data_IF_807384890298
#
_entry.id   IF_807384890298
#
_cell.length_a   1.000
_cell.length_b   1.000
_cell.length_c   1.000
_cell.angle_alpha   90.00
_cell.angle_beta   90.00
_cell.angle_gamma   90.00
#
_symmetry.space_group_name_H-M   'P 1'
#
loop_
_entity.id
_entity.type
_entity.pdbx_description
1 polymer ?
#
# COMPACT_ATOMS: atom_id res chain seq x y z
N UNK A 1 70.05 -48.98 -26.66
CA UNK A 1 70.10 -47.73 -27.83
C UNK A 1 68.49 -47.58 -28.47
N UNK A 2 68.36 -46.59 -28.90
CA UNK A 2 67.11 -46.00 -29.34
C UNK A 2 65.97 -46.00 -28.83
N UNK A 3 65.40 -44.59 -28.70
CA UNK A 3 64.68 -43.72 -28.64
C UNK A 3 62.84 -44.10 -28.29
N UNK A 4 62.60 -43.39 -27.71
CA UNK A 4 61.58 -41.35 -27.86
C UNK A 4 60.28 -42.48 -28.49
N UNK A 5 59.16 -41.61 -27.46
CA UNK A 5 58.08 -41.05 -28.11
C UNK A 5 57.54 -40.54 -26.95
N UNK A 6 57.47 -39.57 -26.00
CA UNK A 6 56.46 -38.68 -25.02
C UNK A 6 55.36 -38.16 -26.14
N UNK A 7 54.07 -38.16 -26.22
CA UNK A 7 53.07 -37.52 -26.69
C UNK A 7 52.29 -36.83 -25.81
N UNK A 8 53.02 -35.18 -25.64
CA UNK A 8 52.31 -34.05 -25.08
C UNK A 8 50.83 -34.42 -25.16
N UNK A 9 49.68 -34.78 -24.86
CA UNK A 9 48.29 -34.27 -25.00
C UNK A 9 47.92 -33.10 -24.18
N UNK A 10 47.86 -31.84 -24.29
CA UNK A 10 47.45 -30.39 -23.72
C UNK A 10 45.70 -30.81 -24.06
N UNK A 11 45.29 -30.61 -22.91
CA UNK A 11 44.02 -30.82 -22.39
C UNK A 11 43.76 -29.29 -22.15
N UNK A 12 43.37 -28.48 -23.47
CA UNK A 12 42.67 -27.71 -23.34
C UNK A 12 41.18 -27.35 -22.45
N UNK A 13 41.53 -26.98 -20.76
CA UNK A 13 40.09 -26.77 -20.55
C UNK A 13 39.29 -25.80 -20.69
N UNK A 14 38.17 -26.03 -21.56
CA UNK A 14 37.33 -24.84 -21.82
C UNK A 14 36.53 -24.65 -20.31
N UNK A 15 37.08 -24.19 -19.53
CA UNK A 15 36.10 -23.61 -18.60
C UNK A 15 35.31 -22.32 -18.93
N UNK A 16 33.79 -23.39 -19.53
CA UNK A 16 32.72 -22.56 -19.25
C UNK A 16 32.14 -21.87 -18.14
N UNK A 17 32.51 -20.36 -18.05
CA UNK A 17 32.16 -19.94 -16.99
C UNK A 17 30.30 -20.04 -16.81
N UNK A 18 30.44 -20.94 -15.20
CA UNK A 18 28.93 -21.18 -15.45
C UNK A 18 28.10 -19.77 -15.12
N UNK A 19 26.90 -20.15 -16.50
CA UNK A 19 25.60 -19.56 -16.09
C UNK A 19 25.03 -19.66 -14.38
N UNK A 20 25.52 -18.62 -13.70
CA UNK A 20 24.94 -18.65 -12.87
C UNK A 20 23.40 -19.03 -12.75
N UNK A 21 22.49 -19.73 -12.47
CA UNK A 21 21.12 -19.47 -12.60
C UNK A 21 20.60 -19.18 -11.15
N UNK A 22 20.81 -18.28 -10.72
CA UNK A 22 20.21 -17.52 -9.64
C UNK A 22 19.00 -16.82 -9.69
N UNK A 23 17.88 -17.56 -9.54
CA UNK A 23 16.86 -17.09 -9.18
C UNK A 23 15.67 -16.91 -9.72
N UNK A 24 15.93 -17.05 -11.15
CA UNK A 24 14.82 -16.35 -11.98
C UNK A 24 13.52 -16.34 -11.28
N UNK A 25 12.85 -16.98 -10.52
CA UNK A 25 11.61 -17.25 -9.78
C UNK A 25 11.52 -16.50 -9.04
N UNK A 26 12.62 -16.03 -8.32
CA UNK A 26 12.70 -14.63 -6.93
C UNK A 26 12.19 -13.36 -7.87
N UNK A 27 13.14 -13.57 -8.92
CA UNK A 27 13.03 -12.53 -10.34
C UNK A 27 11.45 -11.95 -10.48
N UNK A 28 11.09 -13.20 -10.77
CA UNK A 28 9.89 -13.33 -11.51
C UNK A 28 8.61 -12.82 -10.04
N UNK A 29 8.86 -13.21 -8.87
CA UNK A 29 7.81 -13.57 -7.71
C UNK A 29 7.94 -11.77 -7.08
N UNK A 30 8.88 -11.11 -7.10
CA UNK A 30 9.48 -9.74 -6.87
C UNK A 30 9.03 -8.97 -8.16
N UNK A 31 8.88 -9.28 -9.16
CA UNK A 31 7.96 -8.69 -10.17
C UNK A 31 6.25 -8.60 -10.53
N UNK A 32 5.73 -9.84 -10.27
CA UNK A 32 4.92 -10.01 -9.75
C UNK A 32 4.42 -9.01 -8.96
N UNK A 33 5.10 -8.96 -7.34
CA UNK A 33 4.81 -8.40 -6.42
C UNK A 33 4.66 -6.91 -6.66
N UNK A 34 5.68 -6.15 -7.55
CA UNK A 34 5.38 -4.80 -7.81
C UNK A 34 4.47 -4.22 -8.25
N UNK A 35 4.01 -5.30 -9.32
CA UNK A 35 2.47 -4.97 -10.73
C UNK A 35 1.52 -5.16 -9.53
N UNK A 36 1.34 -6.26 -8.58
CA UNK A 36 0.28 -6.11 -8.09
C UNK A 36 0.09 -4.54 -6.90
N UNK A 37 1.47 -4.45 -6.21
CA UNK A 37 1.34 -2.73 -5.56
C UNK A 37 1.08 -1.48 -6.45
N UNK A 38 1.47 -1.91 -7.76
CA UNK A 38 1.17 -0.40 -8.36
C UNK A 38 -0.32 -0.44 -8.60
N UNK A 39 -1.38 -1.53 -8.75
CA UNK A 39 -2.74 -1.75 -9.15
C UNK A 39 -3.58 -1.12 -7.50
N UNK A 40 -2.46 -1.32 -6.49
CA UNK A 40 -3.41 -0.89 -5.35
C UNK A 40 -3.25 0.44 -5.13
N UNK A 41 -1.81 0.85 -5.48
CA UNK A 41 -1.65 2.68 -6.15
C UNK A 41 -2.66 3.51 -6.83
N UNK A 42 -2.77 2.72 -8.04
CA UNK A 42 -3.92 3.20 -8.50
C UNK A 42 -5.63 3.25 -8.59
N UNK A 43 -5.54 2.11 -7.18
CA UNK A 43 -6.81 1.93 -6.65
C UNK A 43 -7.55 2.89 -5.77
N UNK A 44 -6.22 3.28 -4.84
CA UNK A 44 -6.60 4.22 -4.09
C UNK A 44 -6.17 5.68 -4.91
N UNK A 45 -5.37 5.88 -6.02
CA UNK A 45 -5.88 7.67 -6.99
C UNK A 45 -7.00 7.77 -7.48
N UNK A 46 -7.77 6.46 -7.95
CA UNK A 46 -8.75 6.25 -8.35
C UNK A 46 -10.08 6.83 -7.09
N UNK A 47 -9.99 6.04 -6.05
CA UNK A 47 -10.88 6.60 -4.49
C UNK A 47 -10.66 8.23 -4.27
N UNK A 48 -9.25 8.46 -4.40
CA UNK A 48 -8.93 9.82 -4.31
C UNK A 48 -9.79 10.98 -5.43
N UNK A 49 -10.37 10.75 -6.53
CA UNK A 49 -11.37 11.15 -7.02
C UNK A 49 -12.58 11.22 -6.77
N UNK A 50 -12.83 10.17 -6.66
CA UNK A 50 -14.37 9.84 -5.72
C UNK A 50 -14.44 10.92 -4.28
N UNK A 51 -13.45 10.61 -3.55
CA UNK A 51 -13.44 11.62 -2.16
C UNK A 51 -13.81 12.94 -2.71
N UNK A 52 -13.04 12.98 -3.72
CA UNK A 52 -12.77 14.97 -4.40
C UNK A 52 -14.21 15.26 -5.02
N UNK A 53 -15.13 14.19 -5.46
CA UNK A 53 -16.29 14.50 -5.74
C UNK A 53 -17.19 14.03 -4.78
N UNK A 54 -17.43 14.25 -3.32
CA UNK A 54 -17.83 14.01 -2.78
C UNK A 54 -17.60 15.07 -1.86
N UNK A 55 -16.48 15.24 -1.40
CA UNK A 55 -16.31 16.79 -1.21
C UNK A 55 -16.90 17.86 -1.58
N UNK A 56 -16.80 18.02 -2.90
CA UNK A 56 -17.60 19.00 -3.83
C UNK A 56 -18.93 18.92 -3.77
N UNK A 57 -19.34 18.02 -3.56
CA UNK A 57 -21.06 18.13 -2.98
C UNK A 57 -21.32 18.11 -1.58
N UNK A 58 -20.22 18.15 -1.03
CA UNK A 58 -20.52 18.41 0.55
C UNK A 58 -19.62 19.39 1.41
N UNK A 59 -19.46 20.17 0.89
CA UNK A 59 -18.73 21.67 1.28
C UNK A 59 -17.26 21.28 2.12
N UNK A 60 -16.16 20.88 0.89
CA UNK A 60 -15.12 20.09 1.53
C UNK A 60 -15.52 19.21 2.60
N UNK A 61 -16.67 18.51 2.95
CA UNK A 61 -16.37 17.62 4.30
C UNK A 61 -16.12 16.47 3.43
N UNK A 62 -15.71 14.84 3.80
CA UNK A 62 -15.38 13.76 3.49
C UNK A 62 -16.43 12.96 4.31
N UNK A 63 -16.88 11.54 3.98
CA UNK A 63 -17.70 11.15 4.42
C UNK A 63 -17.07 10.71 6.15
N UNK A 64 -18.31 10.65 6.27
CA UNK A 64 -17.61 11.01 8.41
C UNK A 64 -17.71 9.52 8.69
N UNK A 65 -17.83 8.33 8.72
CA UNK A 65 -17.38 7.12 8.71
C UNK A 65 -16.30 6.32 8.84
N UNK A 66 -15.53 5.86 9.19
CA UNK A 66 -14.22 5.35 9.34
C UNK A 66 -14.45 4.21 7.88
N UNK A 67 -13.19 3.59 7.77
CA UNK A 67 -12.80 2.60 6.82
C UNK A 67 -13.98 2.01 5.96
N UNK A 68 -14.81 1.15 6.33
CA UNK A 68 -15.89 0.74 4.69
C UNK A 68 -17.42 1.39 5.00
N UNK A 69 -17.23 2.05 6.24
CA UNK A 69 -18.75 3.00 6.82
C UNK A 69 -18.73 4.29 5.95
N UNK A 70 -17.65 4.67 5.33
CA UNK A 70 -17.11 5.77 4.98
C UNK A 70 -17.19 5.85 3.33
N UNK A 71 -16.39 4.42 3.17
CA UNK A 71 -15.97 4.60 1.54
C UNK A 71 -17.59 3.95 1.45
N UNK A 72 -18.23 3.23 1.28
CA UNK A 72 -19.58 2.94 0.92
C UNK A 72 -20.33 3.98 0.35
N UNK A 73 -20.34 5.50 0.87
CA UNK A 73 -20.90 6.71 0.60
C UNK A 73 -20.25 6.75 -0.71
N UNK A 74 -19.33 6.61 -1.45
CA UNK A 74 -18.92 6.88 -2.64
C UNK A 74 -19.62 6.34 -4.01
N UNK A 75 -20.64 5.20 -3.85
CA UNK A 75 -21.04 4.72 -4.84
C UNK A 75 -21.75 5.81 -5.57
N UNK A 76 -22.71 6.63 -5.25
CA UNK A 76 -23.32 7.82 -5.92
C UNK A 76 -22.10 8.94 -6.79
N UNK A 77 -21.09 8.40 -6.39
CA UNK A 77 -20.07 9.31 -7.34
C UNK A 77 -19.24 7.91 -8.41
N UNK A 78 -19.52 7.09 -8.51
CA UNK A 78 -19.48 6.35 -9.20
C UNK A 78 -18.51 5.11 -8.72
N UNK A 79 -17.74 5.24 -7.65
CA UNK A 79 -17.35 3.94 -7.07
C UNK A 79 -17.79 2.67 -7.00
N UNK A 80 -17.20 1.68 -6.80
CA UNK A 80 -17.89 0.73 -7.03
C UNK A 80 -16.77 -0.38 -6.37
N UNK A 81 -16.87 -1.61 -6.66
CA UNK A 81 -16.07 -3.02 -6.14
C UNK A 81 -14.70 -2.94 -6.23
N UNK A 82 -14.64 -2.87 -8.32
CA UNK A 82 -13.44 -2.93 -8.47
C UNK A 82 -12.62 -2.05 -8.18
N UNK A 83 -13.18 -0.80 -7.41
CA UNK A 83 -11.81 0.20 -6.88
C UNK A 83 -11.73 0.01 -5.01
N UNK A 84 -12.23 -1.21 -4.86
CA UNK A 84 -11.89 -1.64 -3.31
C UNK A 84 -10.94 -2.83 -3.23
N UNK A 85 -10.23 -3.14 -4.85
CA UNK A 85 -9.18 -4.32 -4.45
C UNK A 85 -8.05 -3.66 -4.21
N UNK A 86 -7.17 -4.96 -3.58
CA UNK A 86 -5.63 -4.57 -3.86
C UNK A 86 -5.31 -6.04 -3.69
N UNK A 87 -4.38 -6.39 -4.91
CA UNK A 87 -3.69 -8.34 -4.53
C UNK A 87 -2.47 -8.30 -3.98
N UNK A 88 -2.38 -7.60 -3.46
CA UNK A 88 -0.60 -7.55 -2.73
C UNK A 88 -0.94 -7.84 -1.27
N UNK A 89 -2.35 -7.61 -1.04
CA UNK A 89 -2.89 -8.01 0.34
C UNK A 89 -3.32 -9.11 0.40
N UNK A 90 -3.50 -9.73 1.66
CA UNK A 90 -4.07 -11.20 2.01
C UNK A 90 -5.57 -11.13 2.17
N UNK A 91 -6.41 -9.89 1.73
CA UNK A 91 -7.81 -9.78 1.92
C UNK A 91 -8.53 -10.59 0.62
N UNK A 92 -9.71 -11.43 1.01
CA UNK A 92 -10.59 -12.07 0.29
C UNK A 92 -11.11 -10.79 -0.86
N UNK A 93 -10.73 -10.96 -2.04
CA UNK A 93 -11.56 -9.89 -2.77
C UNK A 93 -13.24 -10.12 -2.44
N UNK A 94 -13.75 -8.45 -2.24
CA UNK A 94 -15.34 -8.56 -2.12
C UNK A 94 -15.47 -9.69 -3.53
N UNK A 95 -16.24 -10.54 -3.58
CA UNK A 95 -17.38 -11.36 -4.50
C UNK A 95 -18.20 -9.77 -5.62
N UNK A 96 -17.69 -10.26 -6.76
CA UNK A 96 -18.96 -9.49 -7.78
C UNK A 96 -20.17 -9.40 -6.83
N UNK A 97 -20.66 -8.07 -6.49
CA UNK A 97 -22.01 -7.95 -5.77
C UNK A 97 -21.79 -8.13 -4.94
N UNK A 98 -21.13 -8.01 -3.79
CA UNK A 98 -21.26 -8.07 -2.30
C UNK A 98 -20.92 -6.87 -1.62
N UNK A 99 -21.75 -6.80 -0.96
CA UNK A 99 -21.48 -5.46 -0.47
C UNK A 99 -20.23 -4.63 0.54
N UNK A 100 -19.21 -4.09 0.10
CA UNK A 100 -18.56 -3.34 1.00
C UNK A 100 -18.35 -3.81 2.23
N UNK A 101 -17.60 -4.60 3.29
CA UNK A 101 -17.51 -4.88 4.53
C UNK A 101 -15.90 -4.84 5.10
N UNK A 102 -16.02 -4.87 6.61
CA UNK A 102 -14.81 -4.94 7.12
C UNK A 102 -14.06 -5.67 6.41
N UNK A 103 -14.60 -7.46 6.40
CA UNK A 103 -13.66 -8.26 5.99
C UNK A 103 -13.12 -8.41 4.63
N UNK A 104 -13.87 -7.01 3.70
CA UNK A 104 -13.97 -7.29 2.01
C UNK A 104 -12.40 -6.25 1.50
N UNK A 105 -12.89 -4.88 2.65
CA UNK A 105 -12.36 -3.84 2.26
C UNK A 105 -10.83 -3.94 2.68
N UNK A 106 -10.23 -3.48 1.71
CA UNK A 106 -8.07 -3.78 1.76
C UNK A 106 -7.82 -2.36 2.28
N UNK A 107 -8.52 -1.40 2.29
CA UNK A 107 -8.05 -0.39 2.53
C UNK A 107 -8.85 0.28 4.38
N UNK A 108 -8.00 1.29 4.69
CA UNK A 108 -8.04 2.01 5.94
C UNK A 108 -8.69 3.52 4.86
N UNK A 109 -9.43 3.66 6.12
CA UNK A 109 -9.78 5.18 5.72
C UNK A 109 -10.55 5.81 7.00
N UNK A 110 -9.44 7.28 7.06
CA UNK A 110 -9.85 8.45 7.84
C UNK A 110 -10.98 9.33 7.77
N UNK A 111 -12.05 9.09 8.45
CA UNK A 111 -13.48 9.63 8.18
C UNK A 111 -13.58 11.13 8.68
N UNK A 112 -14.41 11.57 8.18
CA UNK A 112 -14.88 12.97 8.60
C UNK A 112 -14.22 13.81 8.77
N UNK A 113 -12.85 14.12 7.74
CA UNK A 113 -12.65 15.01 7.82
C UNK A 113 -12.49 16.36 6.70
N UNK A 114 -12.28 17.54 7.09
CA UNK A 114 -12.42 18.63 6.10
C UNK A 114 -11.18 19.01 5.02
N UNK A 115 -11.96 18.73 4.00
CA UNK A 115 -10.54 18.22 3.18
C UNK A 115 -9.51 19.66 2.79
N UNK A 116 -10.26 20.67 2.73
CA UNK A 116 -9.54 22.25 3.06
C UNK A 116 -9.28 22.41 3.99
N UNK A 117 -9.98 22.35 4.91
CA UNK A 117 -8.76 22.46 6.51
C UNK A 117 -7.69 21.65 6.71
N UNK A 118 -7.79 20.21 6.08
CA UNK A 118 -6.89 19.45 6.43
C UNK A 118 -5.77 19.76 5.58
N UNK A 119 -5.86 20.19 4.24
CA UNK A 119 -4.40 20.73 3.89
C UNK A 119 -3.95 21.74 4.09
N UNK A 120 -4.59 22.65 4.65
CA UNK A 120 -4.51 24.11 5.46
C UNK A 120 -3.26 23.49 6.29
N UNK A 121 -3.85 22.89 7.58
CA UNK A 121 -3.37 21.96 8.26
C UNK A 121 -2.06 21.40 7.82
N UNK A 122 -1.70 19.92 6.69
CA UNK A 122 -0.90 19.82 6.60
C UNK A 122 -1.31 18.94 5.24
N UNK A 123 0.02 18.80 4.27
CA UNK A 123 -0.19 18.32 3.34
C UNK A 123 -0.28 16.92 3.57
N UNK A 124 0.67 16.24 4.51
CA UNK A 124 1.09 15.18 5.22
C UNK A 124 -0.16 14.28 6.06
N UNK A 125 -1.45 14.61 6.15
CA UNK A 125 -2.30 14.09 6.35
C UNK A 125 -2.76 13.01 5.88
N UNK A 126 -2.61 11.66 6.14
CA UNK A 126 -3.55 10.72 5.23
C UNK A 126 -4.82 10.98 5.38
N UNK A 127 -5.27 10.19 4.21
CA UNK A 127 -6.75 10.02 4.13
C UNK A 127 -7.13 8.61 3.91
N UNK A 128 -6.11 8.03 2.98
CA UNK A 128 -6.56 6.52 3.21
C UNK A 128 -5.73 5.65 3.09
N UNK A 129 -5.22 4.81 3.51
CA UNK A 129 -4.30 3.98 3.13
C UNK A 129 -4.99 2.53 3.31
N UNK A 130 -3.65 1.39 2.44
CA UNK A 130 -3.52 -0.08 2.08
C UNK A 130 -3.81 -0.56 3.66
N UNK A 131 -4.46 -1.61 4.10
CA UNK A 131 -5.01 -1.98 5.41
C UNK A 131 -3.41 -2.90 5.71
N UNK A 132 -2.82 -2.64 6.82
CA UNK A 132 -1.82 -3.27 7.53
C UNK A 132 -1.49 -4.88 7.43
N UNK A 133 -0.46 -5.35 7.50
CA UNK A 133 -0.18 -6.56 7.24
C UNK A 133 0.14 -7.20 6.20
N UNK A 134 0.31 -6.41 5.06
CA UNK A 134 1.25 -6.49 3.74
C UNK A 134 2.76 -6.65 4.21
N UNK A 135 3.62 -6.77 2.65
CA UNK A 135 4.44 -6.44 2.91
C UNK A 135 5.13 -4.77 2.26
N UNK A 136 4.31 -4.21 2.00
CA UNK A 136 4.30 -2.52 1.96
C UNK A 136 3.04 -2.40 2.58
N UNK A 137 2.97 -0.44 2.48
CA UNK A 137 1.50 0.10 2.78
C UNK A 137 1.71 1.12 2.08
N UNK A 138 0.85 1.46 0.74
CA UNK A 138 0.25 2.78 -0.19
C UNK A 138 -0.50 3.81 0.83
N UNK A 139 0.24 4.78 1.06
CA UNK A 139 -1.21 6.02 1.48
C UNK A 139 -1.42 7.22 0.88
N UNK A 140 -2.55 7.43 1.02
CA UNK A 140 -3.14 8.61 0.30
C UNK A 140 -3.25 9.52 1.32
N UNK A 141 -2.44 10.76 0.74
CA UNK A 141 -2.46 12.17 1.08
C UNK A 141 -3.82 13.27 0.97
N UNK A 142 -4.20 14.19 1.92
CA UNK A 142 -5.03 14.80 1.59
C UNK A 142 -4.25 15.96 0.35
N UNK A 143 -3.24 16.31 0.18
CA UNK A 143 -2.89 16.84 -0.86
C UNK A 143 -3.42 16.06 -2.47
N UNK A 144 -3.74 14.50 -2.46
CA UNK A 144 -3.73 13.64 -3.38
C UNK A 144 -2.94 13.12 -3.95
N UNK A 145 -1.30 13.13 -3.61
CA UNK A 145 -0.48 11.66 -3.92
C UNK A 145 -0.58 11.24 -3.05
N UNK A 146 -0.18 9.72 -3.62
CA UNK A 146 -0.20 8.58 -2.67
C UNK A 146 1.58 7.74 -2.88
N UNK A 147 1.70 7.71 -1.77
CA UNK A 147 3.31 7.44 -1.53
C UNK A 147 3.50 5.97 -0.81
N UNK A 148 4.40 5.27 -1.47
CA UNK A 148 4.59 3.73 -0.70
C UNK A 148 5.56 3.96 0.50
N UNK A 149 5.01 3.35 1.30
CA UNK A 149 5.84 3.57 2.82
C UNK A 149 7.15 2.08 2.32
N UNK A 150 8.08 2.32 2.76
CA UNK A 150 9.17 1.46 2.80
C UNK A 150 8.65 0.29 3.36
N UNK A 151 9.50 -1.09 2.61
CA UNK A 151 8.72 -2.20 3.55
C UNK A 151 8.98 -2.58 4.50
N UNK A 152 8.13 -2.84 5.52
CA UNK A 152 8.37 -3.29 7.12
C UNK A 152 9.35 -4.45 7.20
N UNK A 153 10.94 -3.90 7.33
CA UNK A 153 11.97 -4.82 8.40
C UNK A 153 11.74 -5.49 9.52
N UNK A 154 12.21 -5.85 10.06
CA UNK A 154 11.95 -6.76 11.72
C UNK A 154 11.79 -6.02 12.55
N UNK A 155 12.73 -4.79 12.29
CA UNK A 155 12.69 -3.61 13.25
C UNK A 155 11.10 -2.66 13.10
N UNK A 156 10.42 -2.90 11.59
CA UNK A 156 9.51 -1.58 11.68
C UNK A 156 8.34 -2.20 10.74
N UNK A 157 7.60 -3.32 11.93
CA UNK A 157 6.68 -4.06 11.17
C UNK A 157 5.67 -2.92 11.54
N UNK A 158 4.36 -2.57 10.36
CA UNK A 158 3.05 -1.98 10.22
C UNK A 158 2.10 -2.87 10.65
N UNK A 159 1.62 -3.18 11.97
CA UNK A 159 0.60 -4.18 12.07
C UNK A 159 -0.77 -3.66 12.12
N UNK A 160 -1.02 -2.37 12.77
CA UNK A 160 -2.40 -1.67 12.97
C UNK A 160 -2.04 -0.05 12.57
N UNK A 161 -3.32 0.04 12.43
CA UNK A 161 -3.52 1.88 11.51
C UNK A 161 -2.60 3.31 13.03
N UNK A 162 -2.44 2.63 14.30
CA UNK A 162 -1.77 3.54 14.95
C UNK A 162 -0.48 3.33 14.73
N UNK A 163 0.55 2.33 14.59
CA UNK A 163 1.85 1.38 13.81
C UNK A 163 1.83 2.43 13.02
N UNK A 164 0.70 2.74 11.64
CA UNK A 164 0.88 3.36 10.55
C UNK A 164 0.88 5.46 10.73
N UNK A 165 0.68 5.13 12.04
CA UNK A 165 0.22 6.84 12.04
C UNK A 165 1.89 7.16 12.93
N UNK A 166 2.19 6.64 13.91
CA UNK A 166 3.35 6.34 14.74
C UNK A 166 4.61 6.77 13.10
N UNK A 167 4.61 5.94 11.96
CA UNK A 167 5.81 5.43 11.06
C UNK A 167 5.32 6.95 10.31
N UNK A 168 4.53 7.13 10.14
CA UNK A 168 4.46 8.50 9.41
C UNK A 168 4.62 10.08 10.64
N UNK A 169 4.42 10.05 11.33
CA UNK A 169 4.66 11.27 12.54
C UNK A 169 6.47 10.87 12.74
N UNK A 170 6.90 9.31 12.12
CA UNK A 170 8.42 9.41 12.38
C UNK A 170 9.11 10.12 10.99
N UNK A 171 8.48 10.23 9.52
CA UNK A 171 9.17 10.64 8.67
C UNK A 171 8.68 12.00 8.10
N UNK A 172 7.24 12.78 8.84
CA UNK A 172 6.98 13.77 8.30
C UNK A 172 6.58 14.81 9.66
N UNK A 173 7.35 14.33 11.17
CA UNK A 173 7.16 14.86 12.00
C UNK A 173 5.80 16.43 12.50
N UNK A 174 4.87 14.99 12.31
CA UNK A 174 3.87 16.01 13.05
C UNK A 174 3.18 16.93 13.85
N UNK A 175 3.21 17.99 13.90
CA UNK A 175 2.38 18.73 15.34
C UNK A 175 1.90 18.07 16.18
N UNK A 176 2.10 18.30 17.54
CA UNK A 176 1.30 17.54 18.44
C UNK A 176 -0.30 17.34 18.48
N UNK A 177 -1.08 18.13 18.02
CA UNK A 177 -2.55 18.51 17.91
C UNK A 177 -3.14 17.34 16.46
N UNK A 178 -1.91 17.66 15.43
CA UNK A 178 -2.34 16.62 14.20
C UNK A 178 -2.12 15.08 14.67
N UNK A 179 -0.88 14.78 15.10
CA UNK A 179 -0.43 13.39 15.64
C UNK A 179 -1.95 13.01 16.65
N UNK A 180 -1.89 13.95 17.69
CA UNK A 180 -2.99 13.84 18.81
C UNK A 180 -4.53 13.22 18.01
N UNK A 181 -5.14 14.44 16.71
CA UNK A 181 -6.09 13.76 16.04
C UNK A 181 -5.80 12.47 15.44
N UNK A 182 -4.85 11.97 14.83
CA UNK A 182 -4.51 10.96 14.12
C UNK A 182 -4.10 9.67 15.00
N UNK A 183 -3.94 9.98 16.21
CA UNK A 183 -3.86 8.69 16.99
C UNK A 183 -5.43 8.12 17.24
N UNK A 184 -6.18 9.23 17.78
CA UNK A 184 -7.36 9.23 18.26
C UNK A 184 -8.47 8.33 17.11
N UNK A 185 -7.97 8.73 15.70
CA UNK A 185 -8.89 8.04 14.63
C UNK A 185 -7.87 6.73 14.48
N UNK A 186 -6.82 6.20 14.74
CA UNK A 186 -6.25 5.20 14.59
C UNK A 186 -6.85 4.15 15.16
N UNK A 187 -6.79 4.77 16.58
CA UNK A 187 -7.62 4.05 18.13
C UNK A 187 -9.05 3.81 17.27
N UNK A 188 -9.61 4.41 16.75
CA UNK A 188 -11.25 4.46 16.66
C UNK A 188 -10.48 3.20 15.63
N UNK A 189 -10.51 3.22 14.53
CA UNK A 189 -10.21 2.02 13.59
C UNK A 189 -9.61 0.79 13.93
N UNK A 190 -8.48 0.75 14.52
CA UNK A 190 -8.06 -0.20 15.50
C UNK A 190 -9.04 -1.07 16.45
N UNK A 191 -9.96 -0.11 16.82
CA UNK A 191 -11.44 -0.90 17.83
C UNK A 191 -12.33 -1.14 17.51
N UNK A 192 -12.92 -0.93 16.18
CA UNK A 192 -13.82 -0.95 15.34
C UNK A 192 -13.70 -2.18 14.62
N UNK A 193 -14.24 -3.10 15.35
CA UNK A 193 -14.23 -5.04 15.07
C UNK A 193 -15.79 -5.20 14.62
#
# INVERSE_FOLDING_TARGET
MKTMLFLTAMVLSATIPGVFAGDSTARLAYGLYEVEMTACRNNLMALNGFLRAYAQANNGRLPEGNNFDGLRKLGPFGANFNHFVCRANKFKKARDNSALSEDNCPFLYFGGLNLEAALKTSPNIPLMADKPGGRHVNVLFVDGRVEALPPPTTKRKISNCRDLIDALHNKYQYSPEVLEMLRLKAGAIDNAK
#
